data_IF_260319879094
#
_entry.id   IF_260319879094
#
_cell.length_a   1.000
_cell.length_b   1.000
_cell.length_c   1.000
_cell.angle_alpha   90.00
_cell.angle_beta   90.00
_cell.angle_gamma   90.00
#
_symmetry.space_group_name_H-M   'P 1'
#
loop_
_entity.id
_entity.type
_entity.pdbx_description
1 polymer ?
#
# COMPACT_ATOMS: atom_id res chain seq x y z
N UNK A 1 41.87 -17.61 -12.81
CA UNK A 1 40.97 -18.61 -13.21
C UNK A 1 39.68 -17.81 -13.58
N UNK A 2 39.00 -17.78 -15.53
CA UNK A 2 38.43 -17.78 -15.93
C UNK A 2 37.29 -18.89 -15.67
N UNK A 3 35.81 -18.30 -15.33
CA UNK A 3 35.05 -19.12 -14.94
C UNK A 3 34.17 -18.65 -16.47
N UNK A 4 33.66 -20.12 -17.03
CA UNK A 4 32.37 -19.48 -18.26
C UNK A 4 31.22 -19.67 -17.26
N UNK A 5 30.39 -17.98 -17.86
CA UNK A 5 29.20 -18.08 -17.22
C UNK A 5 28.20 -18.55 -18.62
N UNK A 6 27.16 -19.75 -18.08
CA UNK A 6 26.14 -20.16 -18.93
C UNK A 6 24.88 -19.62 -18.66
N UNK A 7 24.12 -18.64 -19.43
CA UNK A 7 22.81 -18.45 -19.33
C UNK A 7 21.88 -19.45 -19.76
N UNK A 8 20.63 -19.79 -18.92
CA UNK A 8 19.46 -20.42 -18.76
C UNK A 8 18.88 -20.16 -20.44
N UNK A 9 18.79 -19.01 -20.69
CA UNK A 9 17.81 -18.85 -21.52
C UNK A 9 18.39 -18.88 -23.40
N UNK A 10 19.51 -19.11 -23.66
CA UNK A 10 20.47 -19.32 -24.90
C UNK A 10 21.58 -20.10 -24.64
N UNK A 11 21.86 -20.87 -23.51
CA UNK A 11 23.17 -21.65 -23.34
C UNK A 11 24.81 -20.47 -24.45
N UNK A 12 24.80 -19.37 -23.88
CA UNK A 12 25.47 -18.60 -24.07
C UNK A 12 27.01 -18.79 -23.32
N UNK A 13 28.11 -19.07 -24.04
CA UNK A 13 29.20 -19.50 -23.20
C UNK A 13 29.78 -17.91 -23.49
N UNK A 14 30.15 -16.96 -22.38
CA UNK A 14 30.40 -16.12 -22.36
C UNK A 14 32.38 -16.17 -22.80
N UNK A 15 32.79 -17.15 -22.37
CA UNK A 15 34.35 -17.48 -23.23
C UNK A 15 34.45 -17.29 -24.64
N UNK A 16 33.15 -17.35 -25.61
CA UNK A 16 33.04 -17.51 -27.24
C UNK A 16 32.51 -16.29 -27.16
N UNK A 17 31.86 -15.75 -26.76
CA UNK A 17 31.21 -14.40 -27.25
C UNK A 17 31.92 -13.03 -27.05
N UNK A 18 31.90 -12.17 -27.82
CA UNK A 18 32.92 -11.32 -28.29
C UNK A 18 32.48 -10.07 -26.98
N UNK A 19 32.99 -9.33 -26.30
CA UNK A 19 32.37 -8.15 -25.21
C UNK A 19 30.93 -7.68 -26.08
N UNK A 20 31.68 -6.74 -27.08
CA UNK A 20 30.36 -5.85 -27.71
C UNK A 20 29.13 -6.57 -27.94
N UNK A 21 29.05 -8.34 -28.48
CA UNK A 21 27.79 -9.00 -28.26
C UNK A 21 26.89 -9.16 -26.79
N UNK A 22 27.96 -9.71 -26.11
CA UNK A 22 27.53 -9.43 -24.86
C UNK A 22 26.85 -8.25 -24.08
N UNK A 23 27.52 -7.13 -24.38
CA UNK A 23 26.58 -5.68 -24.07
C UNK A 23 25.57 -5.23 -24.66
N UNK A 24 25.72 -5.85 -26.28
CA UNK A 24 24.54 -5.46 -26.93
C UNK A 24 22.92 -6.58 -26.18
N UNK A 25 23.58 -7.78 -25.62
CA UNK A 25 22.39 -8.89 -25.13
C UNK A 25 22.07 -8.33 -23.52
N UNK A 26 23.13 -7.79 -22.95
CA UNK A 26 22.82 -7.13 -21.64
C UNK A 26 21.65 -6.36 -21.42
N UNK A 27 22.05 -5.36 -22.72
CA UNK A 27 21.47 -4.15 -22.83
C UNK A 27 19.66 -4.49 -23.80
N UNK A 28 19.59 -5.64 -24.13
CA UNK A 28 18.27 -5.92 -24.81
C UNK A 28 17.94 -6.44 -23.32
N UNK A 29 18.37 -7.30 -22.76
CA UNK A 29 17.82 -7.72 -21.78
C UNK A 29 17.13 -7.17 -20.57
N UNK A 30 17.80 -5.75 -20.56
CA UNK A 30 17.40 -4.55 -19.12
C UNK A 30 16.40 -4.18 -19.65
N UNK A 31 16.42 -3.62 -21.04
CA UNK A 31 15.09 -2.99 -22.09
C UNK A 31 14.33 -3.91 -22.37
N UNK A 32 13.78 -5.08 -22.04
CA UNK A 32 12.92 -6.05 -21.93
C UNK A 32 12.01 -6.25 -20.53
N UNK A 33 12.85 -6.53 -19.47
CA UNK A 33 12.64 -6.55 -18.00
C UNK A 33 12.18 -4.52 -17.85
N UNK A 34 12.82 -3.56 -18.29
CA UNK A 34 12.27 -2.48 -18.46
C UNK A 34 10.48 -2.47 -18.80
N UNK A 35 10.55 -2.62 -20.20
CA UNK A 35 9.09 -2.85 -21.03
C UNK A 35 8.24 -3.61 -19.95
N UNK A 36 8.72 -4.77 -19.59
CA UNK A 36 7.27 -5.39 -18.85
C UNK A 36 7.23 -4.67 -17.20
N UNK A 37 8.32 -4.37 -16.46
CA UNK A 37 8.03 -2.98 -15.60
C UNK A 37 7.09 -2.15 -15.73
N UNK A 38 7.13 -1.16 -16.66
CA UNK A 38 6.54 -0.51 -17.24
C UNK A 38 4.47 -0.85 -17.64
N UNK A 39 4.73 -1.96 -18.46
CA UNK A 39 3.65 -2.67 -18.52
C UNK A 39 2.69 -3.31 -17.77
N UNK A 40 3.18 -3.68 -16.39
CA UNK A 40 2.85 -3.85 -14.89
C UNK A 40 2.20 -2.78 -14.30
N UNK A 41 3.23 -1.70 -14.47
CA UNK A 41 2.84 0.01 -13.68
C UNK A 41 1.53 0.52 -14.18
N UNK A 42 1.65 -0.12 -16.00
CA UNK A 42 0.31 0.67 -16.48
C UNK A 42 -1.00 -0.17 -16.33
N UNK A 43 -0.74 -1.54 -15.83
CA UNK A 43 -1.90 -2.07 -15.71
C UNK A 43 -2.32 -2.12 -14.57
N UNK A 44 -1.54 -1.90 -13.30
CA UNK A 44 -1.65 -1.06 -11.67
C UNK A 44 -2.92 0.18 -11.95
N UNK A 45 -1.54 1.45 -12.85
CA UNK A 45 -2.95 2.09 -13.19
C UNK A 45 -4.32 2.39 -13.61
N UNK A 46 -4.47 1.49 -14.57
CA UNK A 46 -6.04 1.30 -14.86
C UNK A 46 -6.96 0.83 -14.13
N UNK A 47 -6.23 -0.42 -13.17
CA UNK A 47 -7.70 -0.46 -11.98
C UNK A 47 -7.42 0.40 -10.97
N UNK A 48 -6.74 0.98 -10.97
CA UNK A 48 -6.46 2.15 -9.93
C UNK A 48 -7.42 3.31 -10.41
N UNK A 49 -7.46 3.48 -11.45
CA UNK A 49 -8.51 4.67 -12.27
C UNK A 49 -9.56 3.86 -12.63
N UNK A 50 -9.89 2.95 -12.18
CA UNK A 50 -11.49 2.44 -12.65
C UNK A 50 -11.51 1.73 -11.25
N UNK A 51 -11.14 2.24 -10.20
CA UNK A 51 -11.76 1.93 -8.83
C UNK A 51 -11.59 0.58 -7.75
N UNK A 52 -10.73 -0.46 -9.07
CA UNK A 52 -10.33 -1.65 -8.98
C UNK A 52 -9.30 -2.22 -7.94
N UNK A 53 -8.61 -1.20 -6.80
CA UNK A 53 -7.91 -1.33 -6.36
C UNK A 53 -7.52 -2.65 -5.41
N UNK A 54 -6.76 -3.45 -5.24
CA UNK A 54 -6.36 -4.08 -4.04
C UNK A 54 -6.67 -3.28 -2.78
N UNK A 55 -6.65 -3.93 -1.70
CA UNK A 55 -6.41 -3.19 -0.53
C UNK A 55 -6.14 -3.64 0.33
N UNK A 56 -4.75 -3.52 1.08
CA UNK A 56 -4.48 -4.32 2.35
C UNK A 56 -5.22 -4.11 3.42
N UNK A 57 -6.08 -5.08 4.28
CA UNK A 57 -7.27 -5.26 5.21
C UNK A 57 -6.41 -5.68 6.31
N UNK A 58 -5.39 -6.48 6.38
CA UNK A 58 -4.84 -7.11 7.71
C UNK A 58 -4.58 -6.45 8.97
N UNK A 59 -4.33 -5.32 8.47
CA UNK A 59 -4.07 -4.72 9.88
C UNK A 59 -5.09 -2.98 9.62
N UNK A 60 -6.49 -3.22 9.22
CA UNK A 60 -7.53 -2.17 9.15
C UNK A 60 -8.56 -2.19 10.01
N UNK A 61 -8.25 -1.57 11.22
CA UNK A 61 -9.63 -1.54 11.95
C UNK A 61 -10.62 -0.91 11.60
N UNK A 62 -11.83 -1.98 12.08
CA UNK A 62 -13.11 -1.85 11.93
C UNK A 62 -13.63 -2.18 10.28
N UNK A 63 -12.96 -2.85 9.64
CA UNK A 63 -13.12 -3.31 8.65
C UNK A 63 -12.42 -4.51 8.11
N UNK A 64 -13.02 -5.62 7.73
CA UNK A 64 -12.68 -6.79 6.73
C UNK A 64 -12.96 -6.82 5.44
N UNK A 65 -12.40 -7.76 4.33
CA UNK A 65 -12.94 -8.21 3.11
C UNK A 65 -14.00 -9.37 2.97
N UNK A 66 -14.98 -9.12 2.57
CA UNK A 66 -15.74 -10.55 1.61
C UNK A 66 -15.32 -11.12 0.64
N UNK A 67 -16.12 -11.87 0.46
CA UNK A 67 -15.66 -13.14 -0.78
C UNK A 67 -15.57 -12.37 -1.97
N UNK A 68 -15.71 -11.30 -2.38
CA UNK A 68 -15.43 -10.49 -3.46
C UNK A 68 -14.12 -9.57 -3.32
N UNK A 69 -13.64 -9.51 -2.31
CA UNK A 69 -12.72 -8.15 -2.10
C UNK A 69 -13.00 -7.12 -1.58
N UNK A 70 -14.19 -6.43 -1.64
CA UNK A 70 -15.11 -5.52 -1.12
C UNK A 70 -15.04 -5.52 0.37
N UNK A 71 -14.24 -3.93 0.96
CA UNK A 71 -14.49 -3.45 2.60
C UNK A 71 -15.35 -3.77 2.89
N UNK A 72 -15.81 -4.18 4.10
CA UNK A 72 -17.04 -4.69 4.48
C UNK A 72 -16.76 -3.85 6.30
N UNK A 73 -17.55 -3.42 6.95
CA UNK A 73 -17.88 -3.07 8.33
C UNK A 73 -17.54 -4.47 9.12
N UNK A 74 -16.82 -4.03 10.36
CA UNK A 74 -17.00 -4.79 11.46
C UNK A 74 -17.66 -4.05 12.67
N UNK A 75 -18.36 -4.51 12.67
CA UNK A 75 -19.08 -3.48 14.38
C UNK A 75 -18.48 -3.27 15.27
N UNK A 76 -18.54 -4.19 15.70
CA UNK A 76 -17.49 -3.98 17.20
C UNK A 76 -16.64 -3.57 16.81
N UNK A 77 -15.66 -3.64 16.18
CA UNK A 77 -14.38 -2.51 15.96
C UNK A 77 -14.60 -1.30 15.33
N UNK A 78 -15.67 -1.06 14.43
CA UNK A 78 -16.53 0.13 13.85
C UNK A 78 -16.73 0.84 15.05
N UNK A 79 -17.15 0.38 16.07
CA UNK A 79 -17.32 1.44 17.72
C UNK A 79 -16.08 1.48 18.43
N UNK A 80 -15.44 0.86 17.77
CA UNK A 80 -13.18 1.51 18.70
C UNK A 80 -13.52 2.71 17.82
N UNK A 81 -13.06 2.23 16.79
CA UNK A 81 -13.07 3.92 15.44
C UNK A 81 -13.53 5.03 15.77
N UNK A 82 -15.19 5.14 15.80
CA UNK A 82 -16.24 5.80 16.11
C UNK A 82 -16.02 6.56 17.35
N UNK A 83 -14.97 5.54 18.53
CA UNK A 83 -15.14 6.17 19.80
C UNK A 83 -13.35 7.06 19.71
N UNK A 84 -12.71 6.48 18.63
CA UNK A 84 -11.70 7.57 18.79
C UNK A 84 -11.91 8.74 18.28
N UNK A 85 -12.70 8.82 17.42
CA UNK A 85 -12.81 9.84 16.64
C UNK A 85 -14.17 10.75 17.06
N UNK A 86 -14.94 10.21 18.29
CA UNK A 86 -15.44 11.47 18.85
C UNK A 86 -14.61 12.09 20.37
N UNK A 87 -13.52 11.08 20.47
CA UNK A 87 -12.87 11.58 21.73
C UNK A 87 -12.06 12.66 20.91
N UNK A 88 -11.68 12.33 20.32
CA UNK A 88 -10.55 13.54 19.43
C UNK A 88 -11.85 15.00 19.13
N UNK A 89 -12.64 14.92 18.67
CA UNK A 89 -13.77 15.93 18.32
C UNK A 89 -14.01 16.99 19.54
N UNK A 90 -13.76 15.95 20.76
CA UNK A 90 -14.16 16.38 22.04
C UNK A 90 -13.28 17.20 22.60
N UNK A 91 -11.97 17.17 22.01
CA UNK A 91 -10.80 18.27 22.46
C UNK A 91 -10.15 16.98 22.72
N UNK A 92 -9.86 15.50 23.08
CA UNK A 92 -8.66 15.28 23.84
C UNK A 92 -7.94 15.22 22.52
N UNK A 93 -6.41 15.28 22.95
CA UNK A 93 -5.05 15.27 22.28
C UNK A 93 -4.68 13.25 22.12
N UNK A 94 -3.99 12.90 21.10
CA UNK A 94 -3.83 11.46 20.71
C UNK A 94 -3.30 10.64 21.84
N UNK A 95 -2.36 11.48 22.80
CA UNK A 95 -1.58 10.74 23.98
C UNK A 95 -2.66 10.39 24.97
N UNK A 96 -3.95 11.31 25.17
CA UNK A 96 -4.85 11.23 26.12
C UNK A 96 -5.92 9.94 25.44
N UNK A 97 -5.99 9.95 24.58
CA UNK A 97 -6.57 9.23 23.49
C UNK A 97 -6.07 7.86 23.65
N UNK A 98 -4.85 7.45 23.39
CA UNK A 98 -3.95 6.79 23.73
C UNK A 98 -4.58 5.43 25.17
N UNK A 99 -4.15 6.83 26.03
CA UNK A 99 -4.44 6.35 27.53
C UNK A 99 -5.64 5.51 28.33
N UNK A 100 -6.91 6.75 27.48
CA UNK A 100 -8.33 5.80 27.81
C UNK A 100 -8.34 4.72 27.03
N UNK A 101 -7.70 4.37 25.92
CA UNK A 101 -8.28 3.20 25.22
C UNK A 101 -7.26 1.74 25.83
N UNK A 102 -6.16 1.99 26.57
CA UNK A 102 -5.23 0.92 27.40
C UNK A 102 -6.24 1.22 28.72
N UNK A 103 -6.41 1.97 29.46
CA UNK A 103 -7.60 1.93 30.60
C UNK A 103 -8.38 1.46 30.66
N UNK A 104 -9.20 1.35 29.68
CA UNK A 104 -10.64 0.40 28.98
C UNK A 104 -10.28 -1.00 28.53
N UNK A 105 -9.09 -1.70 28.83
CA UNK A 105 -8.41 -2.59 28.35
C UNK A 105 -8.77 -3.09 26.60
N UNK A 106 -9.07 -1.47 25.65
CA UNK A 106 -9.25 -1.82 24.17
C UNK A 106 -8.04 -2.21 23.46
N UNK A 107 -8.47 -3.47 22.99
CA UNK A 107 -7.16 -4.00 22.15
C UNK A 107 -6.87 -3.69 20.34
N UNK A 108 -5.76 -3.17 20.43
CA UNK A 108 -5.38 -2.99 18.55
C UNK A 108 -5.53 -4.19 18.08
N UNK A 109 -5.71 -4.38 16.81
CA UNK A 109 -6.12 -5.03 15.32
C UNK A 109 -5.26 -5.84 15.68
N UNK A 110 -3.85 -5.88 16.03
CA UNK A 110 -2.95 -7.59 16.40
C UNK A 110 -3.30 -7.62 18.26
N UNK A 111 -3.94 -7.65 18.51
CA UNK A 111 -4.37 -8.06 19.83
C UNK A 111 -4.08 -7.65 20.91
N UNK A 112 -3.00 -6.82 21.12
CA UNK A 112 -2.11 -5.90 22.08
C UNK A 112 -2.77 -4.70 22.83
N UNK A 113 -2.53 -4.98 23.73
CA UNK A 113 -2.94 -3.60 25.10
C UNK A 113 -2.51 -2.60 24.73
N UNK A 114 -1.41 -2.10 24.55
CA UNK A 114 -0.25 -1.08 24.51
C UNK A 114 -1.16 -0.71 23.03
N UNK A 115 -1.21 0.58 22.81
CA UNK A 115 -1.42 1.33 21.93
C UNK A 115 -0.28 2.20 21.12
N UNK A 116 -0.10 2.44 20.27
CA UNK A 116 1.35 3.69 19.77
C UNK A 116 0.16 4.45 19.31
N UNK A 117 0.92 6.34 19.68
CA UNK A 117 -0.25 7.38 19.34
C UNK A 117 0.54 7.21 17.84
N UNK A 118 1.17 7.21 16.80
CA UNK A 118 1.27 7.45 15.81
C UNK A 118 0.24 6.38 14.95
N UNK A 119 -0.22 5.53 15.54
CA UNK A 119 -1.36 4.35 14.82
C UNK A 119 -2.92 4.84 14.91
N UNK A 120 -2.78 6.32 16.13
CA UNK A 120 -4.35 6.96 16.30
C UNK A 120 -4.16 8.03 15.37
N UNK A 121 -2.88 8.48 15.20
CA UNK A 121 -2.76 9.91 14.35
C UNK A 121 -3.14 9.10 12.63
N UNK A 122 -2.10 7.99 12.57
CA UNK A 122 -2.88 7.71 11.23
C UNK A 122 -4.35 7.05 10.87
N UNK A 123 -4.72 6.91 11.85
CA UNK A 123 -6.40 6.58 12.32
C UNK A 123 -7.07 7.74 11.35
N UNK A 124 -7.07 8.64 12.45
CA UNK A 124 -7.63 10.32 12.58
C UNK A 124 -7.23 10.36 11.17
N UNK A 125 -6.16 10.49 10.65
CA UNK A 125 -5.92 11.18 9.34
C UNK A 125 -6.17 10.04 7.82
N UNK A 126 -6.88 8.99 8.33
CA UNK A 126 -7.55 8.43 7.32
C UNK A 126 -8.34 8.20 6.47
N UNK A 127 -8.69 8.57 4.88
CA UNK A 127 -9.96 8.53 3.97
C UNK A 127 -10.52 7.87 4.16
N UNK A 128 -10.18 6.55 4.50
CA UNK A 128 -10.64 5.85 4.31
C UNK A 128 -12.18 5.25 4.98
N UNK A 129 -11.76 5.90 6.65
CA UNK A 129 -13.04 5.84 7.54
C UNK A 129 -14.17 6.54 7.05
N UNK A 130 -14.14 7.64 6.40
CA UNK A 130 -15.17 8.51 5.31
C UNK A 130 -15.60 7.78 4.07
N UNK A 131 -14.88 6.48 3.94
CA UNK A 131 -15.65 5.49 2.59
C UNK A 131 -14.60 5.48 1.49
N UNK A 132 -13.80 6.83 1.88
CA UNK A 132 -13.25 7.31 0.44
C UNK A 132 -12.03 6.55 0.22
N UNK A 133 -11.53 6.31 -0.88
CA UNK A 133 -10.35 5.80 -1.71
C UNK A 133 -9.47 6.59 -2.02
N UNK A 134 -8.54 6.91 -1.68
CA UNK A 134 -6.92 7.64 -2.49
C UNK A 134 -6.30 6.81 -2.31
N UNK A 135 -5.67 6.42 -4.34
CA UNK A 135 -5.33 5.03 -4.62
C UNK A 135 -3.32 6.25 -5.16
N UNK A 136 -2.70 5.78 -5.22
CA UNK A 136 -1.23 6.14 -5.81
C UNK A 136 -0.51 7.21 -5.06
N UNK A 137 -0.69 6.64 -3.39
CA UNK A 137 0.05 7.45 -2.58
C UNK A 137 1.52 7.34 -2.59
N UNK A 138 1.63 6.49 -3.15
CA UNK A 138 3.35 5.41 -3.35
C UNK A 138 3.82 5.43 -4.72
N UNK A 139 5.13 5.68 -5.22
CA UNK A 139 5.30 5.44 -6.37
C UNK A 139 6.72 5.27 -6.49
N UNK A 140 7.27 4.18 -7.47
CA UNK A 140 8.29 3.06 -7.84
C UNK A 140 9.07 4.15 -9.07
N UNK A 141 9.88 5.27 -8.52
CA UNK A 141 10.42 6.01 -10.41
C UNK A 141 10.93 4.96 -10.49
N UNK A 142 12.46 4.43 -10.13
CA UNK A 142 13.26 3.48 -10.47
C UNK A 142 13.21 1.83 -10.56
N UNK A 143 13.05 1.52 -11.81
CA UNK A 143 12.74 0.01 -11.69
C UNK A 143 13.76 -1.06 -11.23
N UNK A 144 14.94 -0.33 -11.54
CA UNK A 144 16.28 -1.24 -10.86
C UNK A 144 16.50 -1.48 -9.06
N UNK A 145 16.35 -0.27 -8.74
CA UNK A 145 16.14 0.03 -7.29
C UNK A 145 15.25 -0.87 -6.75
N UNK A 146 13.68 -0.46 -7.35
CA UNK A 146 12.92 -1.05 -6.67
C UNK A 146 11.79 -0.20 -5.53
N UNK A 147 12.70 0.63 -5.37
CA UNK A 147 12.77 1.43 -3.80
C UNK A 147 11.55 2.68 -4.37
N UNK A 148 10.44 1.92 -3.57
CA UNK A 148 9.17 2.44 -2.98
C UNK A 148 9.47 4.32 -2.45
N UNK A 149 8.71 5.13 -2.71
CA UNK A 149 8.66 6.32 -2.06
C UNK A 149 7.19 6.65 -1.95
N UNK A 150 7.55 7.63 -1.39
CA UNK A 150 5.91 8.81 -1.56
C UNK A 150 5.54 9.65 -2.46
N UNK A 151 4.50 9.29 -3.32
CA UNK A 151 4.07 10.41 -3.73
C UNK A 151 3.79 11.67 -4.02
N UNK A 152 4.66 12.61 -4.16
CA UNK A 152 4.66 14.02 -3.70
C UNK A 152 3.99 14.84 -5.21
N UNK A 153 3.60 13.87 -6.16
CA UNK A 153 2.73 14.78 -7.18
C UNK A 153 3.81 14.07 -8.45
N UNK A 154 4.46 13.21 -8.35
CA UNK A 154 5.49 12.55 -9.56
C UNK A 154 4.46 11.93 -10.25
N UNK A 155 3.58 11.62 -9.99
CA UNK A 155 2.73 10.35 -10.57
C UNK A 155 1.03 11.15 -10.28
N UNK A 156 0.60 10.85 -10.98
CA UNK A 156 -1.59 11.07 -10.42
C UNK A 156 -1.81 10.56 -9.56
N UNK A 157 -2.48 10.85 -8.76
CA UNK A 157 -3.01 10.34 -7.42
C UNK A 157 -4.29 9.98 -7.91
N UNK A 158 -5.43 9.14 -7.43
CA UNK A 158 -6.87 8.77 -8.05
C UNK A 158 -7.87 8.47 -6.22
N UNK A 159 -8.73 9.61 -6.99
CA UNK A 159 -9.86 9.65 -5.63
C UNK A 159 -10.91 9.14 -5.87
N UNK A 160 -11.26 7.75 -5.17
CA UNK A 160 -12.48 7.14 -5.04
C UNK A 160 -13.06 7.70 -4.47
N UNK A 161 -14.70 8.09 -4.39
CA UNK A 161 -15.85 8.62 -3.52
C UNK A 161 -16.52 7.34 -3.57
N UNK A 162 -16.93 7.03 -1.64
CA UNK A 162 -17.54 6.42 -1.95
C UNK A 162 -17.58 4.44 -1.83
N UNK A 163 -16.42 4.08 -1.83
CA UNK A 163 -15.64 3.15 -2.47
C UNK A 163 -16.48 1.75 -1.81
N UNK A 164 -16.61 2.04 -0.45
CA UNK A 164 -16.99 1.27 0.64
C UNK A 164 -17.82 2.00 1.51
N UNK A 165 -18.78 1.19 2.38
CA UNK A 165 -19.38 1.72 3.78
C UNK A 165 -18.20 2.69 4.79
N UNK A 166 -18.91 3.76 4.75
CA UNK A 166 -17.64 4.80 5.70
C UNK A 166 -18.66 4.35 7.43
N UNK A 167 -17.45 4.36 8.31
CA UNK A 167 -17.49 4.39 9.68
C UNK A 167 -17.73 5.79 10.50
N UNK A 168 -17.04 6.59 9.54
CA UNK A 168 -17.49 7.87 10.37
C UNK A 168 -18.19 8.78 9.34
N UNK A 169 -19.23 9.99 9.50
CA UNK A 169 -19.49 10.65 8.94
C UNK A 169 -18.37 11.68 8.18
N UNK A 170 -18.99 12.68 7.15
CA UNK A 170 -17.73 13.80 6.61
C UNK A 170 -17.78 15.02 7.47
N UNK A 171 -19.00 14.86 8.36
CA UNK A 171 -19.35 15.78 8.89
C UNK A 171 -18.28 16.66 10.20
#
# INVERSE_FOLDING_TARGET
MNVAMLSDVEQINTMEVNEALLSILLAAAQEESAAKSENIKFGIRQRMRSGKAVLNHARFLGYTKDKGGRLVVVPEEAEIVRKIFSLYLAGYGVRKIKRYLEENGIKTVTGKSEWSTSTIDRMLSNEKYVGNLLLQKTCTPDFLTGIQKKNCGEQSMFLVENAHEPIVSKE
#
